data_IF_005504086273
#
_entry.id   IF_005504086273
#
_cell.length_a   1.000
_cell.length_b   1.000
_cell.length_c   1.000
_cell.angle_alpha   90.00
_cell.angle_beta   90.00
_cell.angle_gamma   90.00
#
_symmetry.space_group_name_H-M   'P 1'
#
loop_
_entity.id
_entity.type
_entity.pdbx_description
1 polymer ?
#
# COMPACT_ATOMS: atom_id res chain seq x y z
N UNK A 1 0.02 0.23 -24.48
CA UNK A 1 0.24 2.08 -24.70
C UNK A 1 1.39 2.23 -23.37
N UNK A 2 2.07 3.13 -23.54
CA UNK A 2 3.22 3.04 -22.58
C UNK A 2 2.26 3.96 -20.82
N UNK A 3 2.49 3.10 -20.31
CA UNK A 3 2.11 3.91 -18.59
C UNK A 3 2.39 5.36 -18.90
N UNK A 4 1.31 6.45 -18.53
CA UNK A 4 1.49 7.93 -18.91
C UNK A 4 2.09 8.70 -17.44
N UNK A 5 2.35 7.83 -16.15
CA UNK A 5 3.03 7.79 -15.56
C UNK A 5 4.30 7.46 -14.95
N UNK A 6 4.35 6.12 -15.80
CA UNK A 6 5.88 5.47 -15.39
C UNK A 6 6.06 5.30 -14.50
N UNK A 7 5.31 4.25 -13.98
CA UNK A 7 5.33 3.38 -12.54
C UNK A 7 5.34 1.95 -12.67
N UNK A 8 5.79 1.59 -11.56
CA UNK A 8 5.92 -0.32 -11.75
C UNK A 8 4.74 -1.08 -11.66
N UNK A 9 4.26 -1.89 -12.59
CA UNK A 9 2.86 -2.55 -12.09
C UNK A 9 3.06 -3.57 -11.94
N UNK A 10 1.69 -4.17 -11.07
CA UNK A 10 1.57 -6.32 -11.06
C UNK A 10 1.35 -6.79 -12.15
N UNK A 11 2.94 -7.22 -12.45
CA UNK A 11 2.36 -7.86 -13.71
C UNK A 11 2.75 -9.58 -12.75
N UNK A 12 2.82 -10.55 -13.89
CA UNK A 12 2.98 -11.77 -13.52
C UNK A 12 3.84 -11.50 -12.33
N UNK A 13 4.89 -11.54 -12.20
CA UNK A 13 5.89 -11.57 -11.13
C UNK A 13 5.99 -11.34 -10.15
N UNK A 14 5.30 -9.48 -10.12
CA UNK A 14 5.01 -8.47 -9.10
C UNK A 14 3.98 -9.14 -8.35
N UNK A 15 2.90 -9.94 -8.79
CA UNK A 15 1.13 -10.31 -8.22
C UNK A 15 2.08 -11.69 -7.28
N UNK A 16 3.14 -12.29 -7.45
CA UNK A 16 3.32 -13.42 -6.92
C UNK A 16 4.03 -13.05 -5.77
N UNK A 17 4.79 -11.98 -6.06
CA UNK A 17 5.67 -11.14 -4.76
C UNK A 17 5.08 -10.71 -3.95
N UNK A 18 4.13 -9.98 -4.16
CA UNK A 18 3.06 -9.26 -3.29
C UNK A 18 2.23 -10.84 -2.61
N UNK A 19 1.57 -11.25 -3.00
CA UNK A 19 0.83 -12.45 -2.52
C UNK A 19 2.16 -13.24 -1.48
N UNK A 20 3.21 -13.48 -1.49
CA UNK A 20 3.93 -13.79 -0.88
C UNK A 20 4.68 -12.88 0.28
N UNK A 21 4.62 -11.48 0.03
CA UNK A 21 4.90 -10.72 0.85
C UNK A 21 3.35 -10.33 2.11
N UNK A 22 2.30 -10.65 1.53
CA UNK A 22 1.27 -9.83 2.24
C UNK A 22 0.50 -10.99 2.83
N UNK A 23 0.65 -12.37 2.87
CA UNK A 23 0.30 -13.58 3.37
C UNK A 23 0.55 -13.55 4.87
N UNK A 24 1.40 -12.99 5.58
CA UNK A 24 1.55 -12.97 6.74
C UNK A 24 0.14 -11.70 7.43
N UNK A 25 -0.13 -11.03 6.95
CA UNK A 25 -1.37 -10.48 6.91
C UNK A 25 -2.67 -11.17 7.28
N UNK A 26 -2.38 -12.14 6.13
CA UNK A 26 -4.10 -12.41 5.79
C UNK A 26 -4.65 -12.07 4.04
N UNK A 27 -3.46 -11.47 3.59
CA UNK A 27 -4.09 -10.58 2.35
C UNK A 27 -3.97 -11.45 1.25
N UNK A 28 -4.95 -11.70 0.64
CA UNK A 28 -5.06 -12.67 -0.78
C UNK A 28 -4.87 -11.68 -2.01
N UNK A 29 -3.98 -11.88 -2.73
CA UNK A 29 -4.27 -11.79 -3.98
C UNK A 29 -5.64 -12.19 -5.29
N UNK A 30 -6.07 -11.64 -5.28
CA UNK A 30 -7.57 -11.96 -6.56
C UNK A 30 -6.77 -11.12 -8.04
N UNK A 31 -6.42 -12.09 -8.67
CA UNK A 31 -6.15 -11.29 -10.62
C UNK A 31 -7.78 -11.75 -11.00
N UNK A 32 -7.54 -9.85 -11.74
CA UNK A 32 -8.93 -9.55 -12.72
C UNK A 32 -8.06 -9.43 -13.95
N UNK A 33 -8.98 -9.66 -14.94
CA UNK A 33 -8.68 -9.89 -16.42
C UNK A 33 -8.21 -8.53 -16.69
N UNK A 34 -7.70 -8.12 -17.66
CA UNK A 34 -7.21 -6.71 -18.35
C UNK A 34 -8.34 -6.27 -18.46
N UNK A 35 -9.35 -6.78 -18.99
CA UNK A 35 -10.38 -5.79 -19.85
C UNK A 35 -11.92 -5.97 -18.71
N UNK A 36 -11.41 -5.99 -17.14
CA UNK A 36 -12.65 -5.76 -16.21
C UNK A 36 -11.94 -4.96 -15.98
N UNK A 37 -13.37 -4.16 -15.00
CA UNK A 37 -13.07 -3.50 -14.30
C UNK A 37 -12.68 -4.09 -12.73
N UNK A 38 -11.70 -3.05 -11.87
CA UNK A 38 -11.31 -3.36 -10.78
C UNK A 38 -12.50 -2.83 -9.61
N UNK A 39 -13.41 -4.11 -8.69
CA UNK A 39 -14.03 -3.99 -8.01
C UNK A 39 -13.33 -2.89 -6.61
N UNK A 40 -14.25 -2.52 -5.96
CA UNK A 40 -13.21 -1.83 -4.62
C UNK A 40 -12.25 -0.53 -4.98
N UNK A 41 -12.19 -0.18 -6.23
CA UNK A 41 -11.02 0.70 -6.84
C UNK A 41 -12.05 1.90 -6.40
N UNK A 42 -10.93 3.41 -5.59
CA UNK A 42 -11.37 4.68 -5.85
C UNK A 42 -11.03 5.90 -6.89
N UNK A 43 -9.86 5.66 -7.25
CA UNK A 43 -9.46 6.27 -8.05
C UNK A 43 -8.96 6.03 -9.58
N UNK A 44 -10.18 5.92 -10.45
CA UNK A 44 -9.48 5.06 -11.89
C UNK A 44 -9.49 3.95 -12.14
N UNK A 45 -9.16 3.37 -13.59
CA UNK A 45 -9.80 2.41 -13.96
C UNK A 45 -8.43 0.74 -13.36
N UNK A 46 -7.33 1.52 -12.61
CA UNK A 46 -6.50 1.06 -12.90
C UNK A 46 -6.05 0.72 -11.46
N UNK A 47 -6.16 1.63 -10.61
CA UNK A 47 -5.87 1.13 -9.13
C UNK A 47 -6.82 -0.19 -8.43
N UNK A 48 -5.76 -0.65 -7.42
CA UNK A 48 -6.20 -1.57 -6.82
C UNK A 48 -7.24 -1.56 -5.70
N UNK A 49 -7.78 -3.23 -5.82
CA UNK A 49 -9.55 -2.72 -5.41
C UNK A 49 -9.34 -3.35 -3.84
N UNK A 50 -9.96 -3.45 -2.48
CA UNK A 50 -9.88 -3.84 -1.44
C UNK A 50 -11.41 -3.92 -1.13
N UNK A 51 -11.48 -5.50 -0.84
CA UNK A 51 -12.85 -6.47 -0.76
C UNK A 51 -12.47 -7.32 0.62
N UNK A 52 -12.99 -6.95 2.05
CA UNK A 52 -12.40 -8.05 2.74
C UNK A 52 -10.92 -8.05 3.00
N UNK A 53 -10.37 -9.45 3.12
CA UNK A 53 -9.11 -9.54 2.94
C UNK A 53 -8.40 -9.51 1.43
N UNK A 54 -9.14 -9.58 0.40
CA UNK A 54 -8.88 -9.52 -1.09
C UNK A 54 -8.47 -8.48 -1.56
N UNK A 55 -7.25 -8.26 -1.92
CA UNK A 55 -6.30 -7.49 -3.31
C UNK A 55 -6.95 -8.01 -4.74
N UNK A 56 -7.54 -6.58 -5.08
CA UNK A 56 -7.84 -7.34 -6.64
C UNK A 56 -6.83 -6.30 -7.35
N UNK A 57 -6.02 -7.29 -8.26
CA UNK A 57 -5.25 -6.68 -9.45
C UNK A 57 -5.17 -7.18 -10.87
N UNK A 58 -5.50 -6.21 -11.60
CA UNK A 58 -4.67 -5.94 -13.21
C UNK A 58 -3.30 -6.46 -13.14
N UNK A 59 -2.90 -6.56 -14.31
CA UNK A 59 -1.08 -6.65 -14.82
C UNK A 59 -1.19 -4.83 -14.62
N UNK A 60 -1.66 -4.13 -15.25
CA UNK A 60 -1.47 -2.87 -14.93
C UNK A 60 -1.61 -2.01 -13.88
N UNK A 61 -1.91 -2.56 -12.50
CA UNK A 61 -2.22 -1.69 -11.76
C UNK A 61 -1.24 -1.66 -10.68
N UNK A 62 -0.78 -0.26 -10.08
CA UNK A 62 0.53 0.07 -10.23
C UNK A 62 0.67 -0.62 -8.94
N UNK A 63 2.30 -1.33 -8.42
CA UNK A 63 2.54 -1.85 -7.58
C UNK A 63 2.29 -0.98 -5.89
N UNK A 64 2.47 0.45 -5.97
CA UNK A 64 1.87 1.73 -5.06
C UNK A 64 0.84 1.53 -4.39
N UNK A 65 0.16 1.12 -5.41
CA UNK A 65 -1.92 1.35 -5.22
C UNK A 65 -2.50 -0.17 -4.22
N UNK A 66 -0.97 -1.65 -5.44
CA UNK A 66 -1.47 -2.05 -4.35
C UNK A 66 -1.38 -2.41 -2.56
N UNK A 67 0.59 -1.66 -2.84
CA UNK A 67 0.79 -1.80 -1.56
C UNK A 67 -0.26 -0.69 -0.50
N UNK A 68 -0.37 0.24 -1.17
CA UNK A 68 -0.86 1.35 -0.10
C UNK A 68 -2.64 0.78 0.20
N UNK A 69 -3.66 0.01 -0.71
CA UNK A 69 -4.61 -0.45 -0.62
C UNK A 69 -4.52 -1.88 0.73
N UNK A 70 -3.25 -2.47 0.71
CA UNK A 70 -2.86 -3.32 1.27
C UNK A 70 -2.09 -3.00 2.85
N UNK A 71 -1.98 -1.70 2.95
CA UNK A 71 -1.57 -0.83 3.82
C UNK A 71 -2.60 -0.53 5.02
N UNK A 72 -3.91 0.47 4.17
CA UNK A 72 -5.03 0.41 5.16
C UNK A 72 -5.63 -1.21 5.14
N UNK A 73 -5.61 -1.95 4.34
CA UNK A 73 -5.92 -3.58 5.30
C UNK A 73 -5.29 -3.27 6.43
N UNK A 74 -4.02 -3.33 6.80
CA UNK A 74 -3.51 -3.65 8.12
C UNK A 74 -3.22 -2.58 9.22
N UNK A 75 -3.04 -1.25 8.52
CA UNK A 75 -3.63 -0.01 9.58
C UNK A 75 -4.55 -0.14 10.25
N UNK A 76 -5.84 -0.40 9.94
CA UNK A 76 -7.14 -0.47 9.86
C UNK A 76 -7.56 -1.15 11.55
N UNK A 77 -8.05 -0.72 12.18
CA UNK A 77 -9.08 -1.33 13.32
C UNK A 77 -9.65 -2.82 12.85
N UNK A 78 -9.77 -3.95 14.10
CA UNK A 78 -10.30 -4.96 13.36
C UNK A 78 -11.98 -5.10 13.26
N UNK A 79 -12.61 -4.10 14.01
CA UNK A 79 -14.19 -3.81 13.61
C UNK A 79 -14.23 -3.37 12.33
N UNK A 80 -13.59 -2.15 12.00
CA UNK A 80 -13.36 -1.80 10.70
C UNK A 80 -13.40 -2.90 9.93
N UNK A 81 -12.47 -3.33 9.71
CA UNK A 81 -11.39 -4.42 8.99
C UNK A 81 -12.44 -5.58 8.35
N UNK A 82 -13.60 -5.82 9.81
CA UNK A 82 -14.70 -6.81 9.40
C UNK A 82 -15.60 -6.54 8.59
N UNK A 83 -15.59 -5.63 8.47
CA UNK A 83 -16.75 -5.13 7.44
C UNK A 83 -16.61 -4.15 6.42
N UNK A 84 -15.40 -4.35 5.93
CA UNK A 84 -14.63 -4.05 4.48
C UNK A 84 -15.22 -4.31 3.53
N UNK A 85 -16.16 -3.54 2.76
CA UNK A 85 -16.51 -4.01 1.58
C UNK A 85 -16.04 -3.33 0.48
N UNK A 86 -15.56 -1.80 0.27
CA UNK A 86 -14.63 -1.16 -0.46
C UNK A 86 -13.77 -0.21 0.29
N UNK A 87 -14.47 1.04 0.96
CA UNK A 87 -14.23 2.16 1.60
C UNK A 87 -13.70 1.59 3.23
N UNK A 88 -12.39 1.79 3.20
CA UNK A 88 -11.53 2.17 4.16
C UNK A 88 -11.97 2.72 5.07
N UNK A 89 -12.02 4.03 4.96
CA UNK A 89 -12.11 5.45 5.72
C UNK A 89 -10.73 5.38 6.17
N UNK A 90 -10.75 6.42 7.13
CA UNK A 90 -9.41 6.59 7.79
C UNK A 90 -9.59 7.83 8.39
N UNK A 91 -8.16 8.48 9.37
CA UNK A 91 -8.20 9.52 10.19
C UNK A 91 -6.76 10.24 9.12
N UNK A 92 -6.08 11.10 9.16
CA UNK A 92 -5.01 11.74 8.62
C UNK A 92 -4.06 11.08 9.13
N UNK A 93 -4.18 10.29 10.72
CA UNK A 93 -2.88 9.88 11.12
C UNK A 93 -3.07 8.37 10.78
N UNK A 94 -3.59 8.03 10.44
CA UNK A 94 -3.59 6.18 9.73
C UNK A 94 -3.21 6.68 7.98
N UNK A 95 -3.73 7.45 7.26
CA UNK A 95 -3.52 7.82 5.89
C UNK A 95 -1.95 7.75 6.21
N UNK A 96 -1.20 9.05 6.93
CA UNK A 96 0.06 9.31 6.84
C UNK A 96 0.77 7.93 7.32
N UNK A 97 0.27 7.10 8.53
CA UNK A 97 0.88 5.88 8.82
C UNK A 97 0.97 4.57 7.17
N UNK A 98 -0.10 4.49 6.75
CA UNK A 98 -0.56 3.94 5.20
C UNK A 98 0.95 4.20 4.32
N UNK A 99 0.75 5.58 4.23
CA UNK A 99 1.89 6.11 3.11
C UNK A 99 3.42 5.56 3.35
N UNK A 100 3.74 5.72 5.08
CA UNK A 100 4.82 5.19 5.10
C UNK A 100 4.87 3.71 5.34
N UNK A 101 4.48 3.03 5.40
CA UNK A 101 4.10 1.16 5.56
C UNK A 101 4.33 0.93 3.96
N UNK A 102 3.97 1.40 2.72
CA UNK A 102 3.86 0.99 1.84
C UNK A 102 5.32 1.28 1.29
N UNK A 103 6.38 2.32 1.58
CA UNK A 103 7.38 2.06 1.47
C UNK A 103 8.41 1.36 1.94
N UNK A 104 8.25 0.79 3.68
CA UNK A 104 8.72 0.35 3.56
C UNK A 104 8.20 -1.10 3.40
N UNK A 105 7.03 -1.78 2.90
CA UNK A 105 6.49 -2.87 2.25
C UNK A 105 7.54 -3.19 1.13
N UNK A 106 7.80 -1.92 0.08
CA UNK A 106 8.72 -1.93 -0.92
C UNK A 106 9.84 -2.57 -0.80
N UNK A 107 10.51 -2.31 0.34
CA UNK A 107 11.74 -2.81 0.55
C UNK A 107 11.35 -4.65 0.60
N UNK A 108 10.65 -5.46 1.14
CA UNK A 108 10.60 -6.56 0.96
C UNK A 108 10.36 -7.42 -0.43
N UNK A 109 10.07 -6.47 -1.14
CA UNK A 109 9.58 -6.96 -2.96
C UNK A 109 10.82 -6.93 -3.34
N UNK A 110 11.65 -7.88 -4.27
CA UNK A 110 12.67 -8.03 -5.24
C UNK A 110 12.81 -7.13 -6.61
N UNK A 111 13.94 -6.09 -6.50
CA UNK A 111 14.21 -5.36 -7.65
C UNK A 111 13.28 -4.33 -7.27
N UNK A 112 12.23 -3.76 -6.41
CA UNK A 112 11.61 -3.19 -6.02
C UNK A 112 12.32 -1.79 -4.60
N UNK A 113 12.43 -2.06 -3.80
CA UNK A 113 12.78 -1.02 -2.82
C UNK A 113 12.36 -0.04 -2.78
N UNK A 114 12.53 0.68 -1.20
CA UNK A 114 12.13 2.33 -1.25
C UNK A 114 11.94 3.16 -1.66
N UNK A 115 13.14 3.20 -2.39
CA UNK A 115 13.87 3.93 -3.36
C UNK A 115 12.75 4.28 -5.05
N UNK A 116 12.63 3.28 -5.18
CA UNK A 116 11.30 2.75 -6.51
C UNK A 116 10.29 3.57 -5.88
N UNK A 117 9.85 2.58 -4.58
CA UNK A 117 8.44 3.39 -4.28
C UNK A 117 7.91 4.58 -4.15
N UNK A 118 8.92 5.79 -3.51
CA UNK A 118 9.02 7.22 -3.41
C UNK A 118 8.87 7.43 -4.77
N UNK A 119 9.94 7.38 -5.88
CA UNK A 119 9.66 8.06 -7.26
C UNK A 119 8.12 7.55 -7.40
N UNK A 120 7.91 6.14 -7.42
CA UNK A 120 6.47 5.94 -8.20
C UNK A 120 5.18 6.83 -7.35
N UNK A 121 5.32 6.77 -6.18
CA UNK A 121 4.52 7.94 -5.37
C UNK A 121 4.17 9.14 -5.74
N UNK A 122 5.07 9.71 -6.21
CA UNK A 122 5.37 10.97 -6.75
C UNK A 122 5.41 11.23 -8.11
N UNK A 123 5.14 10.19 -9.18
CA UNK A 123 5.22 10.43 -10.58
C UNK A 123 3.52 10.11 -10.44
N UNK A 124 2.75 9.26 -9.42
CA UNK A 124 1.10 9.07 -9.59
C UNK A 124 0.56 10.57 -8.90
N UNK A 125 1.21 11.29 -8.50
CA UNK A 125 1.35 12.30 -7.92
C UNK A 125 0.67 12.77 -6.53
N UNK A 126 1.17 11.75 -5.65
CA UNK A 126 1.10 12.46 -3.66
C UNK A 126 1.96 13.57 -3.94
N UNK A 127 1.12 14.23 -2.96
CA UNK A 127 1.42 15.72 -2.59
C UNK A 127 1.95 15.50 -0.89
N UNK A 128 3.18 15.99 -0.94
CA UNK A 128 3.73 16.19 0.82
C UNK A 128 4.49 17.19 0.64
N UNK A 129 4.29 18.07 2.08
CA UNK A 129 4.84 18.94 2.53
C UNK A 129 6.55 19.85 1.89
N UNK A 130 7.38 18.80 1.77
CA UNK A 130 8.28 18.92 1.69
C UNK A 130 9.00 18.71 -0.16
N UNK A 131 6.99 18.73 -0.73
CA UNK A 131 7.50 18.48 -2.10
C UNK A 131 7.77 17.35 -2.78
N UNK A 132 8.33 15.93 -1.85
CA UNK A 132 8.69 14.68 -2.27
C UNK A 132 8.72 13.87 -1.24
N UNK A 133 8.09 12.38 -2.02
CA UNK A 133 7.94 11.28 -1.47
C UNK A 133 9.53 10.56 -0.12
N UNK A 134 10.03 11.29 -0.84
CA UNK A 134 11.44 10.91 -0.20
C UNK A 134 12.15 12.39 1.06
N UNK A 135 11.57 13.37 0.66
CA UNK A 135 11.89 14.48 1.24
C UNK A 135 10.84 14.46 2.91
N UNK A 136 9.87 14.15 2.61
CA UNK A 136 8.58 13.60 3.32
C UNK A 136 9.13 12.21 4.64
N UNK A 137 9.57 11.12 3.77
CA UNK A 137 10.14 10.08 4.46
C UNK A 137 11.20 10.58 5.12
N UNK A 138 12.11 11.05 5.04
CA UNK A 138 13.14 11.35 5.98
C UNK A 138 13.21 11.91 6.83
N UNK A 139 12.74 13.22 6.43
CA UNK A 139 12.39 14.28 7.50
C UNK A 139 11.22 14.96 8.36
N UNK A 140 9.92 14.23 7.60
CA UNK A 140 9.02 15.20 8.13
C UNK A 140 7.81 13.96 7.89
N UNK A 141 8.07 12.72 8.37
CA UNK A 141 7.40 11.62 8.55
C UNK A 141 8.02 10.97 9.94
N UNK A 142 7.53 11.63 10.58
CA UNK A 142 7.84 11.43 12.50
C UNK A 142 6.61 10.68 12.82
N UNK A 143 5.72 11.69 12.50
CA UNK A 143 4.02 11.68 13.28
C UNK A 143 3.69 10.03 12.71
N UNK A 144 3.86 9.48 11.31
CA UNK A 144 3.55 8.40 10.67
C UNK A 144 4.13 7.15 11.12
N UNK A 145 5.37 7.72 11.48
CA UNK A 145 6.52 6.67 12.29
C UNK A 145 6.21 6.13 13.37
N UNK A 146 5.91 7.05 14.22
CA UNK A 146 5.05 6.83 15.83
C UNK A 146 3.95 6.39 15.45
N UNK A 147 2.86 6.49 14.77
CA UNK A 147 1.96 6.04 14.94
C UNK A 147 1.95 4.64 14.55
N UNK A 148 2.57 3.83 13.18
CA UNK A 148 2.75 2.85 13.07
C UNK A 148 3.48 1.54 14.75
N UNK A 149 4.43 2.72 15.44
CA UNK A 149 5.04 2.05 16.31
C UNK A 149 4.09 1.69 17.49
N UNK A 150 3.42 3.25 17.95
CA UNK A 150 2.29 2.63 18.60
C UNK A 150 1.28 1.69 18.44
N UNK A 151 0.82 1.39 17.23
CA UNK A 151 0.07 0.36 16.75
C UNK A 151 0.71 -1.23 16.49
N UNK A 152 2.26 -1.20 16.80
CA UNK A 152 2.54 -2.74 16.63
C UNK A 152 2.76 -2.64 15.39
N UNK A 153 2.54 -2.15 14.40
CA UNK A 153 2.81 -2.68 13.02
C UNK A 153 4.44 -2.12 12.28
N UNK A 154 5.29 -1.64 13.28
CA UNK A 154 6.51 -1.50 13.16
C UNK A 154 7.11 -1.44 14.38
N UNK A 155 8.10 -1.76 14.80
CA UNK A 155 9.22 -2.01 15.08
C UNK A 155 9.79 -0.40 15.41
N UNK A 156 10.49 -0.57 16.80
CA UNK A 156 11.72 0.91 17.04
C UNK A 156 12.51 1.13 16.60
N UNK A 157 13.08 -0.32 15.41
CA UNK A 157 14.08 -0.09 14.54
C UNK A 157 13.25 -0.03 12.94
N UNK A 158 12.40 0.24 13.61
CA UNK A 158 11.50 0.45 11.75
C UNK A 158 11.11 -1.07 10.98
N UNK A 159 11.79 -2.19 11.73
CA UNK A 159 10.84 -3.20 11.42
C UNK A 159 9.34 -3.85 11.36
N UNK A 160 9.16 -4.30 9.97
CA UNK A 160 8.26 -5.21 10.03
C UNK A 160 7.54 -5.66 11.30
N UNK A 161 6.40 -6.19 11.60
CA UNK A 161 6.14 -6.83 13.09
C UNK A 161 4.80 -7.65 11.95
N UNK A 162 4.76 -8.22 11.04
CA UNK A 162 3.98 -8.48 10.10
C UNK A 162 2.76 -9.34 11.12
N UNK A 163 1.88 -8.01 11.63
CA UNK A 163 0.88 -8.48 12.06
C UNK A 163 -0.39 -6.98 11.78
N UNK A 164 -1.26 -7.29 11.49
CA UNK A 164 -2.45 -6.06 11.49
C UNK A 164 -2.65 -5.71 12.81
N UNK A 165 -2.64 -4.08 12.55
CA UNK A 165 -3.38 -3.42 13.65
C UNK A 165 -4.42 -4.65 14.64
N UNK A 166 -4.32 -4.18 16.44
CA UNK A 166 -5.01 -5.38 16.60
C UNK A 166 -6.04 -4.50 18.08
N UNK A 167 -6.08 -2.90 17.98
CA UNK A 167 -6.80 -2.12 18.28
C UNK A 167 -6.86 -0.70 18.28
#
# INVERSE_FOLDING_TARGET
>A
MSDPTNVLNCDQQRQTQLATLLKPYGIEIEHIADNEAIKGSFFGEREAGLIGNKLLLRHDTPVHSALHEAGHYICMDPDRRAKLDTDAEGDYDEENGVCYLQILLADHIPDVGRNRMMVDMDRWGYTFRLGSAKAWFENDAEDAKLWLIKHNIIDGSQQLTWICRNK
#
